data_IF_145731504972
#
_entry.id   IF_145731504972
#
_cell.length_a   1.000
_cell.length_b   1.000
_cell.length_c   1.000
_cell.angle_alpha   90.00
_cell.angle_beta   90.00
_cell.angle_gamma   90.00
#
_symmetry.space_group_name_H-M   'P 1'
#
loop_
_entity.id
_entity.type
_entity.pdbx_description
1 polymer ?
#
# COMPACT_ATOMS: atom_id res chain seq x y z
N UNK A 1 7.13 -15.76 13.54
CA UNK A 1 7.06 -15.68 12.14
C UNK A 1 5.93 -16.50 11.26
N UNK A 2 4.72 -15.38 11.55
CA UNK A 2 3.38 -16.08 11.04
C UNK A 2 3.55 -16.60 8.71
N UNK A 3 2.63 -17.63 8.82
CA UNK A 3 2.93 -17.38 7.72
C UNK A 3 1.70 -16.31 6.78
N UNK A 4 1.44 -15.39 7.38
CA UNK A 4 0.04 -14.88 6.45
C UNK A 4 0.61 -13.14 6.39
N UNK A 5 1.57 -13.75 5.23
CA UNK A 5 1.99 -12.48 4.55
C UNK A 5 1.80 -12.56 3.26
N UNK A 6 1.77 -10.70 2.97
CA UNK A 6 1.07 -10.09 1.95
C UNK A 6 2.20 -9.17 1.35
N UNK A 7 3.11 -9.64 0.28
CA UNK A 7 3.92 -8.23 -0.77
C UNK A 7 3.12 -7.26 -1.35
N UNK A 8 3.37 -6.10 -0.32
CA UNK A 8 3.16 -4.78 -1.58
C UNK A 8 3.75 -4.28 -2.01
N UNK A 9 3.57 -3.70 -3.12
CA UNK A 9 4.22 -2.62 -4.12
C UNK A 9 4.29 -1.69 -4.82
N UNK A 10 4.49 -0.41 -4.51
CA UNK A 10 4.25 0.79 -5.26
C UNK A 10 5.35 1.29 -6.23
N UNK A 11 4.85 1.98 -7.59
CA UNK A 11 5.89 2.52 -8.22
C UNK A 11 5.26 3.09 -9.04
N UNK A 12 5.79 4.42 -9.39
CA UNK A 12 5.07 5.85 -10.51
C UNK A 12 5.40 5.67 -11.67
N UNK A 13 5.53 4.17 -12.08
CA UNK A 13 5.56 3.87 -13.72
C UNK A 13 6.46 4.90 -14.76
N UNK A 14 6.87 5.67 -14.03
CA UNK A 14 7.60 6.65 -15.40
C UNK A 14 8.75 6.95 -14.58
N UNK A 15 9.46 6.45 -13.53
CA UNK A 15 10.94 6.45 -12.95
C UNK A 15 11.41 4.80 -13.16
N UNK A 16 12.30 4.73 -13.82
CA UNK A 16 13.08 3.04 -13.75
C UNK A 16 13.58 2.69 -12.82
N UNK A 17 13.44 1.68 -11.61
CA UNK A 17 13.94 1.52 -10.56
C UNK A 17 13.27 2.05 -9.23
N UNK A 18 12.25 2.89 -9.48
CA UNK A 18 11.50 3.89 -8.40
C UNK A 18 10.57 2.71 -8.02
N UNK A 19 10.59 1.35 -7.66
CA UNK A 19 9.77 0.94 -7.07
C UNK A 19 9.94 0.99 -5.61
N UNK A 20 8.84 1.05 -4.67
CA UNK A 20 8.87 0.56 -3.32
C UNK A 20 7.68 -0.41 -3.44
N UNK A 21 8.48 -1.57 -2.21
CA UNK A 21 8.28 -2.95 -2.13
C UNK A 21 8.37 -3.46 -0.34
N UNK A 22 7.09 -3.69 -0.21
CA UNK A 22 6.93 -4.15 1.36
C UNK A 22 6.59 -5.55 1.89
N UNK A 23 7.01 -6.26 2.26
CA UNK A 23 6.33 -7.54 2.91
C UNK A 23 5.43 -7.61 4.41
N UNK A 24 4.51 -7.20 4.90
CA UNK A 24 3.26 -7.19 5.82
C UNK A 24 3.21 -8.55 6.19
N UNK A 25 3.28 -8.51 7.54
CA UNK A 25 2.97 -10.26 8.41
C UNK A 25 1.36 -9.47 9.14
N UNK A 26 0.38 -9.90 8.45
CA UNK A 26 -1.06 -9.65 9.07
C UNK A 26 -1.18 -9.97 11.02
N UNK A 27 0.10 -10.57 10.79
CA UNK A 27 -0.48 -10.92 12.51
C UNK A 27 0.23 -10.60 13.46
N UNK A 28 1.72 -10.02 12.80
CA UNK A 28 2.74 -9.62 13.37
C UNK A 28 2.47 -8.34 13.42
N UNK A 29 2.08 -7.57 11.91
CA UNK A 29 2.53 -5.66 11.68
C UNK A 29 1.33 -5.08 12.18
N UNK A 30 -0.19 -5.46 11.93
CA UNK A 30 -1.44 -5.35 12.17
C UNK A 30 -1.90 -6.01 13.27
N UNK A 31 -1.37 -7.00 13.78
CA UNK A 31 -1.94 -7.54 15.46
C UNK A 31 -3.53 -8.76 14.82
N UNK A 32 -4.01 -8.78 13.71
CA UNK A 32 -4.95 -9.95 13.38
C UNK A 32 -4.50 -11.36 13.75
N UNK A 33 -5.86 -12.17 14.00
CA UNK A 33 -5.82 -13.31 14.39
C UNK A 33 -5.12 -14.09 13.58
N UNK A 34 -4.96 -15.48 13.26
CA UNK A 34 -4.49 -16.20 12.23
C UNK A 34 -6.04 -16.09 11.43
N UNK A 35 -6.84 -16.21 12.11
CA UNK A 35 -8.15 -16.58 11.25
C UNK A 35 -8.87 -15.66 10.14
N UNK A 36 -8.05 -14.09 11.29
CA UNK A 36 -8.72 -12.98 10.38
C UNK A 36 -7.35 -12.93 9.34
N UNK A 37 -6.75 -13.21 9.85
CA UNK A 37 -5.30 -13.01 8.57
C UNK A 37 -5.80 -14.10 7.43
N UNK A 38 -6.22 -15.67 7.36
CA UNK A 38 -6.71 -16.11 6.61
C UNK A 38 -7.36 -15.41 5.61
N UNK A 39 -9.04 -15.42 6.79
CA UNK A 39 -10.04 -14.79 5.89
C UNK A 39 -9.52 -13.67 5.07
N UNK A 40 -8.77 -12.33 5.17
CA UNK A 40 -8.12 -11.32 4.52
C UNK A 40 -7.47 -11.87 2.90
N UNK A 41 -6.34 -12.71 3.39
CA UNK A 41 -5.85 -13.11 2.53
C UNK A 41 -6.75 -13.83 1.35
N UNK A 42 -8.07 -14.27 1.85
CA UNK A 42 -8.72 -15.58 1.04
C UNK A 42 -9.64 -14.06 0.17
N UNK A 43 -9.89 -13.00 0.78
CA UNK A 43 -10.74 -12.02 0.31
C UNK A 43 -10.13 -10.70 -0.33
N UNK A 44 -10.44 -10.09 -1.38
CA UNK A 44 -9.95 -9.13 -1.83
C UNK A 44 -10.25 -7.83 -1.96
N UNK A 45 -11.64 -7.54 -0.72
CA UNK A 45 -11.71 -6.10 -0.39
C UNK A 45 -11.15 -5.79 0.90
N UNK A 46 -10.74 -6.20 1.90
CA UNK A 46 -10.30 -5.98 2.98
C UNK A 46 -8.67 -5.95 3.03
N UNK A 47 -8.01 -6.76 1.67
CA UNK A 47 -6.49 -6.44 1.75
C UNK A 47 -6.57 -5.39 0.72
N UNK A 48 -7.68 -4.88 -0.33
CA UNK A 48 -7.36 -3.69 -0.92
C UNK A 48 -8.01 -2.55 0.10
N UNK A 49 -8.52 -2.87 1.07
CA UNK A 49 -8.18 -1.32 2.28
C UNK A 49 -7.10 -1.41 2.81
N UNK A 50 -6.41 -2.24 3.17
CA UNK A 50 -5.19 -2.05 3.94
C UNK A 50 -4.06 -2.30 2.73
N UNK A 51 -4.17 -2.37 1.42
CA UNK A 51 -3.18 -1.96 0.28
C UNK A 51 -3.28 -0.40 0.54
N UNK A 52 -4.79 0.59 0.00
CA UNK A 52 -4.66 1.57 -0.06
C UNK A 52 -4.01 2.77 1.06
N UNK A 53 -4.60 2.47 2.30
CA UNK A 53 -4.06 2.92 3.70
C UNK A 53 -2.45 2.65 3.36
N UNK A 54 -1.63 1.73 3.00
CA UNK A 54 -0.21 1.62 3.23
C UNK A 54 0.16 2.11 1.72
N UNK A 55 -0.31 2.40 0.35
CA UNK A 55 -0.32 3.24 -0.44
C UNK A 55 -0.30 4.63 0.11
N UNK A 56 -1.21 5.23 0.96
CA UNK A 56 -1.02 6.11 1.06
C UNK A 56 0.08 6.94 2.01
N UNK A 57 0.69 6.64 2.96
CA UNK A 57 1.78 6.16 3.38
C UNK A 57 3.33 6.33 2.76
N UNK A 58 3.34 5.63 1.63
CA UNK A 58 4.38 6.06 0.54
C UNK A 58 4.61 6.45 -0.59
N UNK A 59 3.62 7.16 -1.16
CA UNK A 59 3.15 8.22 -2.26
C UNK A 59 2.88 9.32 -1.19
N UNK A 60 3.72 10.74 -1.57
CA UNK A 60 3.83 11.92 -1.66
C UNK A 60 3.23 12.62 -3.11
N UNK A 61 1.79 12.49 -3.29
CA UNK A 61 1.30 12.90 -4.10
C UNK A 61 0.51 14.41 -4.09
N UNK A 62 0.45 15.62 -5.13
CA UNK A 62 -0.04 16.96 -4.37
C UNK A 62 -0.61 17.59 -6.29
N UNK A 63 -1.20 18.36 -5.72
CA UNK A 63 -1.16 19.70 -6.83
C UNK A 63 -0.87 21.35 -6.68
N UNK A 64 -0.58 21.61 -7.46
CA UNK A 64 -0.45 23.09 -7.30
C UNK A 64 -1.43 24.07 -8.62
N UNK A 65 -1.94 25.07 -8.19
CA UNK A 65 -2.62 26.04 -8.63
C UNK A 65 -1.59 26.78 -9.58
N UNK A 66 -2.21 27.02 -10.93
CA UNK A 66 -0.99 27.77 -11.84
C UNK A 66 -1.91 29.35 -11.85
N UNK A 67 -1.16 30.16 -11.57
CA UNK A 67 -1.69 31.66 -11.96
C UNK A 67 -1.14 31.67 -13.30
N UNK A 68 -2.08 32.88 -14.07
CA UNK A 68 -1.81 32.83 -15.16
C UNK A 68 -0.31 33.52 -14.67
N UNK A 69 0.97 33.50 -16.22
CA UNK A 69 1.52 34.55 -16.48
C UNK A 69 0.75 36.07 -17.29
N UNK A 70 0.17 36.93 -16.69
CA UNK A 70 -0.55 38.24 -16.77
C UNK A 70 1.36 38.91 -17.16
N UNK A 71 1.22 38.36 -18.63
CA UNK A 71 2.87 39.38 -19.47
C UNK A 71 1.63 39.50 -20.98
#
# INVERSE_FOLDING_TARGET
>A
MSKYKVKFFVSPNYVVGATTEETIDLVEDYGFSEKEAKEILEGENKLQEIFNEWVWEKIDAGWKKLEGEDE
#
